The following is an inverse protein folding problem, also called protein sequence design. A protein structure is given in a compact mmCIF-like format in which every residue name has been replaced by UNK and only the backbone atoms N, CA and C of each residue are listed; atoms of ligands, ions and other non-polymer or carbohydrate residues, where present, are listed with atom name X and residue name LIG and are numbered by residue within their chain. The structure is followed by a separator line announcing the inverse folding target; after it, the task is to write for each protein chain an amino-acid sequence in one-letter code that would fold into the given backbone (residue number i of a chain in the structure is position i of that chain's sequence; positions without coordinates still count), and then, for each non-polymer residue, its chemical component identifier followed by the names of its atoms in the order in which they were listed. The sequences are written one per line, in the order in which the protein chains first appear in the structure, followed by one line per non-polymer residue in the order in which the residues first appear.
data_IF_721969374865
#
_entry.id   IF_721969374865
#
_cell.length_a   1.000
_cell.length_b   1.000
_cell.length_c   1.000
_cell.angle_alpha   90.00
_cell.angle_beta   90.00
_cell.angle_gamma   90.00
#
_symmetry.space_group_name_H-M   'P 1'
#
loop_
_entity.id
_entity.type
_entity.pdbx_description
1 polymer ?
#
# COMPACT_ATOMS: atom_id res chain seq x y z
N UNK A 1 -11.01 14.95 -7.03
CA UNK A 1 -12.40 14.97 -6.80
C UNK A 1 -12.03 16.60 -5.57
N UNK A 2 -12.98 17.24 -5.22
CA UNK A 2 -12.91 18.48 -4.51
C UNK A 2 -13.33 18.52 -3.34
N UNK A 3 -13.14 19.43 -2.21
CA UNK A 3 -14.06 19.32 -0.77
C UNK A 3 -15.17 19.91 -1.31
N UNK A 4 -16.51 19.28 -0.90
CA UNK A 4 -17.51 19.58 -0.99
C UNK A 4 -18.65 19.62 0.82
N UNK A 5 -19.65 20.55 0.69
CA UNK A 5 -20.05 20.26 1.95
C UNK A 5 -20.77 19.02 2.64
N UNK A 6 -20.25 17.76 1.76
CA UNK A 6 -20.62 16.54 2.13
C UNK A 6 -19.51 16.04 2.75
N UNK A 7 -18.07 16.46 2.70
CA UNK A 7 -17.04 15.96 2.72
C UNK A 7 -16.64 17.10 4.34
N UNK A 8 -16.73 18.45 4.25
CA UNK A 8 -16.92 19.17 5.16
C UNK A 8 -17.66 19.19 6.62
N UNK A 9 -18.70 18.33 6.27
CA UNK A 9 -19.49 17.73 7.80
C UNK A 9 -18.68 17.01 8.21
N UNK A 10 -17.62 15.84 7.74
CA UNK A 10 -16.97 14.92 8.13
C UNK A 10 -15.48 15.24 9.19
N UNK A 11 -15.25 16.06 7.99
CA UNK A 11 -14.00 16.28 8.46
C UNK A 11 -13.45 18.06 7.54
N UNK A 12 -13.92 18.96 8.71
CA UNK A 12 -13.72 20.17 8.16
C UNK A 12 -12.69 20.93 7.69
N UNK A 13 -12.38 20.37 6.57
CA UNK A 13 -11.40 20.95 5.44
C UNK A 13 -11.60 21.61 4.51
N UNK A 14 -10.30 22.18 3.46
CA UNK A 14 -10.44 22.37 2.14
C UNK A 14 -9.28 21.20 1.53
N UNK A 15 -9.64 20.33 0.75
CA UNK A 15 -8.61 20.29 -0.11
C UNK A 15 -8.99 19.50 -2.00
N UNK A 16 -7.93 19.41 -2.58
CA UNK A 16 -8.18 18.47 -4.18
C UNK A 16 -7.50 17.15 -3.68
N UNK A 17 -8.19 15.81 -4.32
CA UNK A 17 -6.97 15.17 -4.86
C UNK A 17 -7.22 14.57 -6.35
N UNK A 18 -5.94 14.64 -6.84
CA UNK A 18 -6.04 13.53 -7.94
C UNK A 18 -5.39 12.40 -8.17
N UNK A 19 -6.09 11.65 -9.01
CA UNK A 19 -5.62 10.18 -9.46
C UNK A 19 -4.96 10.06 -10.62
N UNK A 20 -3.70 9.70 -10.62
CA UNK A 20 -2.94 9.95 -12.32
C UNK A 20 -3.11 8.33 -12.43
N UNK A 21 -3.05 7.65 -13.48
CA UNK A 21 -3.06 6.26 -14.14
C UNK A 21 -2.13 6.09 -15.20
N UNK A 22 -1.07 5.57 -15.30
CA UNK A 22 -0.38 5.20 -16.69
C UNK A 22 0.06 3.90 -16.45
N UNK A 23 -0.20 3.03 -17.46
CA UNK A 23 -0.35 1.49 -18.19
C UNK A 23 0.83 1.85 -19.28
N UNK A 24 1.63 1.23 -19.05
CA UNK A 24 3.03 0.57 -19.97
C UNK A 24 2.66 -0.92 -20.48
N UNK A 25 3.30 -1.60 -21.35
CA UNK A 25 3.48 -2.80 -21.52
C UNK A 25 3.59 -4.13 -20.47
N UNK A 26 4.43 -3.97 -19.14
CA UNK A 26 4.83 -4.73 -18.32
C UNK A 26 5.00 -3.96 -17.30
N UNK A 27 4.06 -2.64 -16.68
CA UNK A 27 4.24 -1.78 -15.79
C UNK A 27 2.86 -0.82 -15.68
N UNK A 28 2.04 -0.49 -14.42
CA UNK A 28 1.33 0.37 -14.01
C UNK A 28 2.11 1.37 -12.96
N UNK A 29 1.62 2.61 -13.09
CA UNK A 29 2.56 3.43 -12.53
C UNK A 29 1.00 4.44 -12.19
N UNK A 30 1.02 4.68 -10.84
CA UNK A 30 -0.24 5.52 -10.16
C UNK A 30 0.08 6.46 -9.45
N UNK A 31 -0.46 8.01 -9.49
CA UNK A 31 0.08 8.62 -7.82
C UNK A 31 -1.11 9.15 -7.57
N UNK A 32 -1.43 9.33 -6.50
CA UNK A 32 -2.06 9.99 -5.11
C UNK A 32 -1.68 11.58 -5.12
N UNK A 33 -2.04 12.54 -5.67
CA UNK A 33 -1.81 13.86 -5.03
C UNK A 33 -3.14 14.77 -4.26
N UNK A 34 -2.89 15.06 -2.91
CA UNK A 34 -3.36 15.44 -2.13
C UNK A 34 -3.03 17.15 -2.21
N UNK A 35 -3.41 17.95 -2.61
CA UNK A 35 -3.18 19.16 -2.65
C UNK A 35 -4.22 19.87 -1.26
N UNK A 36 -3.68 20.42 -0.86
CA UNK A 36 -4.17 21.64 0.47
C UNK A 36 -4.71 22.74 0.33
N UNK A 37 -5.80 22.92 -0.04
CA UNK A 37 -6.74 24.16 -0.49
C UNK A 37 -6.96 24.80 0.84
N UNK A 38 -6.90 23.96 2.09
CA UNK A 38 -7.30 25.23 3.41
C UNK A 38 -6.54 25.98 3.69
N UNK A 39 -6.60 26.65 4.40
CA UNK A 39 -5.97 28.31 4.83
C UNK A 39 -4.79 27.91 6.09
N UNK A 40 -4.76 26.07 6.58
CA UNK A 40 -3.93 26.10 8.09
C UNK A 40 -3.68 24.20 7.28
N UNK A 41 -2.79 24.31 8.19
CA UNK A 41 -2.21 22.16 8.07
C UNK A 41 -3.44 21.63 7.90
N UNK A 42 -3.36 20.37 7.24
CA UNK A 42 -4.31 19.49 7.54
C UNK A 42 -3.41 18.11 7.36
N UNK A 43 -4.12 16.87 8.08
CA UNK A 43 -3.50 15.86 8.92
C UNK A 43 -4.30 14.90 8.21
N UNK A 44 -3.54 13.49 7.91
CA UNK A 44 -3.96 12.73 7.17
C UNK A 44 -3.09 11.39 6.66
N UNK A 45 -3.99 10.06 6.57
CA UNK A 45 -3.54 8.94 6.07
C UNK A 45 -3.81 8.98 4.66
N UNK A 46 -2.75 8.02 3.91
CA UNK A 46 -2.56 7.95 2.68
C UNK A 46 -2.21 6.23 2.15
N UNK A 47 -2.93 5.95 1.18
CA UNK A 47 -2.55 4.36 0.87
C UNK A 47 -3.07 3.42 -0.21
N UNK A 48 -2.78 3.08 -1.07
CA UNK A 48 -2.90 2.87 -2.48
C UNK A 48 -3.10 1.55 -2.04
N UNK A 49 -4.73 0.73 -1.56
CA UNK A 49 -4.75 -1.07 -1.56
C UNK A 49 -5.00 -2.01 -2.52
N UNK A 50 -3.83 -1.88 -2.79
CA UNK A 50 -3.77 -3.27 -4.04
C UNK A 50 -3.69 -4.50 -3.92
N UNK A 51 -5.27 -4.99 -4.57
CA UNK A 51 -5.51 -6.45 -4.33
C UNK A 51 -4.48 -7.45 -5.61
N UNK A 52 -2.90 -7.74 -5.10
CA UNK A 52 -2.70 -8.32 -6.46
C UNK A 52 -3.08 -9.59 -6.19
N UNK A 53 -2.97 -10.42 -7.97
CA UNK A 53 -3.57 -11.43 -8.01
C UNK A 53 -2.19 -12.66 -7.90
N UNK A 54 -3.24 -13.40 -7.38
CA UNK A 54 -1.95 -14.83 -6.97
C UNK A 54 -2.71 -15.93 -7.47
N UNK A 55 -2.10 -17.11 -8.52
CA UNK A 55 -2.71 -18.37 -9.11
C UNK A 55 -3.11 -18.52 -7.67
N UNK A 56 -2.45 -19.16 -6.39
CA UNK A 56 -2.49 -19.66 -5.24
C UNK A 56 -1.52 -18.99 -4.12
N UNK A 57 -2.21 -18.12 -3.18
CA UNK A 57 -1.43 -18.04 -2.15
C UNK A 57 -0.97 -19.04 -1.24
N UNK A 58 -1.75 -20.41 -1.07
CA UNK A 58 -1.01 -21.15 0.05
C UNK A 58 0.13 -22.32 -0.51
N UNK A 59 0.33 -22.84 0.43
CA UNK A 59 1.63 -23.87 -0.12
C UNK A 59 2.58 -23.43 -0.70
N UNK A 60 3.28 -22.11 -0.08
CA UNK A 60 4.10 -21.42 -0.81
C UNK A 60 4.10 -20.39 -2.24
N UNK A 61 2.94 -20.14 -2.68
CA UNK A 61 2.64 -19.68 -3.73
C UNK A 61 3.17 -18.25 -3.84
N UNK A 62 2.80 -17.37 -2.56
CA UNK A 62 3.81 -16.14 -2.47
C UNK A 62 4.57 -16.25 -1.27
N UNK A 63 5.50 -15.80 -1.84
CA UNK A 63 6.68 -14.92 -1.00
C UNK A 63 7.27 -13.21 -1.07
N UNK A 64 7.35 -12.83 0.19
CA UNK A 64 7.08 -11.68 0.38
C UNK A 64 8.81 -11.37 0.75
N UNK A 65 9.55 -10.30 0.32
CA UNK A 65 11.19 -9.79 0.60
C UNK A 65 11.21 -8.37 0.32
N UNK A 66 12.11 -7.69 1.02
CA UNK A 66 12.80 -6.31 1.46
C UNK A 66 12.06 -5.94 2.62
N UNK A 67 11.70 -6.99 3.51
CA UNK A 67 11.11 -5.84 4.84
C UNK A 67 11.88 -6.45 5.59
N UNK A 68 12.85 -7.25 5.24
CA UNK A 68 14.12 -7.32 7.05
C UNK A 68 14.63 -6.76 7.92
N UNK A 69 14.52 -6.47 8.80
CA UNK A 69 14.70 -5.79 9.83
C UNK A 69 14.16 -4.29 10.12
N UNK A 70 12.81 -4.48 9.91
CA UNK A 70 11.65 -3.44 9.67
C UNK A 70 11.19 -4.10 10.78
N UNK A 71 10.51 -2.49 12.16
CA UNK A 71 9.40 -3.04 12.86
C UNK A 71 8.13 -2.90 11.65
N UNK A 72 7.10 -3.78 11.88
CA UNK A 72 6.16 -3.51 12.07
C UNK A 72 4.71 -3.83 13.41
N UNK A 73 3.71 -2.98 13.12
CA UNK A 73 2.59 -3.31 13.58
C UNK A 73 2.03 -4.75 13.43
N UNK A 74 1.87 -5.47 14.10
CA UNK A 74 1.04 -6.79 13.76
C UNK A 74 -0.55 -6.13 14.33
N UNK A 75 -0.96 -6.42 13.28
CA UNK A 75 -3.08 -5.81 13.20
C UNK A 75 -4.32 -7.06 14.32
N UNK A 76 -3.07 -8.27 13.35
CA UNK A 76 -4.06 -9.36 14.15
C UNK A 76 -3.42 -9.98 15.76
N UNK A 77 -2.77 -9.90 15.98
CA UNK A 77 -1.66 -9.97 17.58
C UNK A 77 -1.73 -8.73 18.13
N UNK A 78 -2.45 -7.63 17.90
CA UNK A 78 -2.05 -6.30 18.14
C UNK A 78 -0.90 -5.90 18.53
N UNK A 79 0.47 -6.34 18.13
CA UNK A 79 1.48 -6.02 18.90
C UNK A 79 2.39 -5.36 17.73
N UNK A 80 4.04 -4.95 18.42
CA UNK A 80 4.97 -4.63 17.24
C UNK A 80 5.74 -5.43 17.35
N UNK A 81 6.29 -6.10 16.23
CA UNK A 81 7.09 -6.89 16.12
C UNK A 81 8.22 -6.73 14.85
N UNK A 82 9.45 -6.69 15.24
CA UNK A 82 10.70 -7.24 13.94
C UNK A 82 10.79 -8.04 13.02
N UNK A 83 10.67 -7.94 11.36
CA UNK A 83 10.83 -8.44 10.44
C UNK A 83 12.00 -9.32 10.33
N UNK A 84 12.53 -10.68 10.94
CA UNK A 84 13.89 -11.36 10.86
C UNK A 84 13.87 -12.33 9.79
N UNK A 85 13.06 -12.77 8.99
CA UNK A 85 13.31 -13.79 7.67
C UNK A 85 13.40 -12.15 6.87
N UNK A 86 14.38 -12.89 5.67
CA UNK A 86 15.04 -12.37 4.99
C UNK A 86 13.97 -12.34 3.68
N UNK A 87 12.63 -13.48 3.60
CA UNK A 87 11.17 -13.73 3.10
C UNK A 87 10.76 -14.23 3.46
N UNK A 88 9.19 -14.38 3.38
CA UNK A 88 8.25 -15.25 4.11
C UNK A 88 7.10 -15.69 2.99
N UNK A 89 5.79 -16.37 3.44
CA UNK A 89 4.88 -16.96 2.88
C UNK A 89 3.97 -16.31 3.73
N UNK A 90 2.63 -16.93 3.08
CA UNK A 90 1.87 -16.00 4.17
C UNK A 90 0.42 -17.31 4.44
N UNK A 91 0.66 -17.90 5.94
CA UNK A 91 -0.03 -19.07 6.34
C UNK A 91 -0.65 -19.00 6.99
N UNK A 92 -1.32 -17.95 7.60
CA UNK A 92 -2.96 -17.51 8.29
C UNK A 92 -3.01 -16.13 7.90
N UNK A 93 -3.88 -15.59 8.54
CA UNK A 93 -4.51 -14.05 8.43
C UNK A 93 -3.21 -13.51 8.83
N UNK A 94 -2.77 -12.45 8.08
CA UNK A 94 -1.85 -11.47 7.97
C UNK A 94 -2.51 -10.08 7.50
N UNK A 95 -2.58 -9.03 8.75
CA UNK A 95 -2.16 -7.73 8.10
C UNK A 95 -1.10 -6.60 9.50
N UNK A 96 -0.41 -6.41 8.72
CA UNK A 96 0.60 -5.86 8.89
C UNK A 96 1.01 -4.87 8.06
N UNK A 97 1.38 -3.45 9.25
CA UNK A 97 2.15 -2.28 8.84
C UNK A 97 3.65 -1.73 9.12
N UNK A 98 4.29 -2.17 8.06
CA UNK A 98 5.84 -1.90 7.83
C UNK A 98 5.75 -0.83 7.87
N UNK A 99 6.29 -0.06 8.93
CA UNK A 99 6.90 1.71 9.43
C UNK A 99 7.97 1.96 8.37
N UNK A 100 8.25 3.11 8.06
CA UNK A 100 9.39 3.40 7.14
C UNK A 100 9.94 2.50 6.43
N UNK A 101 8.96 1.58 5.31
CA UNK A 101 9.36 0.58 4.49
C UNK A 101 10.36 1.46 3.45
N UNK A 102 11.53 0.43 3.11
CA UNK A 102 12.26 0.79 1.67
C UNK A 102 11.28 1.05 0.83
N UNK A 103 11.67 1.84 -0.59
CA UNK A 103 11.15 2.14 -1.57
C UNK A 103 10.30 0.98 -2.63
N UNK A 104 11.12 -0.20 -2.82
CA UNK A 104 10.79 -1.21 -3.28
C UNK A 104 10.16 -2.31 -1.93
N UNK A 105 9.21 -3.25 -2.40
CA UNK A 105 8.96 -4.63 -1.66
C UNK A 105 8.79 -5.35 -3.41
N UNK A 106 8.96 -6.63 -2.82
CA UNK A 106 9.11 -7.57 -4.00
C UNK A 106 8.56 -8.72 -3.44
N UNK A 107 7.72 -9.55 -4.29
CA UNK A 107 7.05 -10.71 -3.76
C UNK A 107 6.59 -11.84 -5.28
N UNK A 108 7.58 -12.98 -4.69
CA UNK A 108 7.58 -13.78 -6.20
C UNK A 108 6.13 -14.80 -5.73
N UNK A 109 5.85 -15.00 -7.02
CA UNK A 109 4.76 -15.99 -7.32
C UNK A 109 4.81 -16.95 -7.85
N UNK A 110 4.29 -18.00 -7.41
CA UNK A 110 3.75 -19.26 -8.40
C UNK A 110 2.79 -19.04 -9.13
N UNK A 111 2.90 -19.45 -10.37
CA UNK A 111 1.87 -18.77 -11.54
C UNK A 111 1.57 -20.57 -11.89
N UNK A 112 0.77 -20.44 -12.84
CA UNK A 112 0.03 -22.14 -13.62
C UNK A 112 0.55 -22.49 -14.43
N UNK A 113 1.74 -21.73 -15.27
CA UNK A 113 2.27 -22.12 -16.41
C UNK A 113 4.21 -21.81 -15.90
N UNK A 114 4.28 -20.37 -15.55
CA UNK A 114 5.75 -20.07 -14.88
C UNK A 114 5.44 -19.56 -13.99
N UNK A 115 6.43 -19.28 -12.87
CA UNK A 115 6.37 -18.13 -11.93
C UNK A 115 6.76 -17.24 -12.63
N UNK A 116 6.54 -15.88 -11.64
CA UNK A 116 6.86 -14.55 -11.71
C UNK A 116 6.80 -13.44 -10.14
N UNK A 117 7.43 -12.62 -10.62
CA UNK A 117 7.92 -11.73 -9.57
C UNK A 117 6.88 -10.61 -9.80
N UNK A 118 6.34 -9.82 -8.75
CA UNK A 118 5.79 -9.11 -9.02
C UNK A 118 6.56 -7.75 -7.87
N UNK A 119 6.75 -6.61 -8.16
CA UNK A 119 7.77 -5.42 -7.68
C UNK A 119 6.54 -4.23 -7.77
N UNK A 120 6.88 -3.90 -6.08
CA UNK A 120 6.37 -2.68 -6.04
C UNK A 120 7.20 -1.16 -5.55
N UNK A 121 7.20 -0.57 -6.52
CA UNK A 121 8.12 0.81 -6.24
C UNK A 121 6.71 1.69 -5.18
N UNK A 122 7.74 1.88 -4.45
CA UNK A 122 6.55 3.21 -3.61
C UNK A 122 7.76 4.78 -3.58
N UNK A 123 6.63 5.62 -3.47
CA UNK A 123 7.66 7.32 -3.12
C UNK A 123 6.55 7.61 -2.61
N UNK A 124 7.28 9.11 -1.71
CA UNK A 124 6.13 10.27 -1.06
C UNK A 124 6.81 11.26 -1.51
N UNK A 125 6.27 12.32 -1.73
CA UNK A 125 6.97 13.60 -1.63
C UNK A 125 5.96 14.79 -1.27
N UNK A 126 6.09 15.56 -0.87
CA UNK A 126 5.64 17.54 -0.52
C UNK A 126 6.14 18.36 -1.83
N UNK A 127 5.78 18.71 -2.54
CA UNK A 127 6.17 19.79 -3.23
C UNK A 127 5.23 21.37 -2.34
N UNK A 128 6.88 22.23 -2.70
CA UNK A 128 6.20 23.54 -2.10
C UNK A 128 6.53 23.83 -3.35
N UNK A 129 6.08 25.58 -3.40
CA UNK A 129 6.09 26.75 -4.42
C UNK A 129 7.74 26.11 -5.55
N UNK A 130 8.72 26.10 -4.72
CA UNK A 130 9.73 25.80 -5.98
C UNK A 130 10.79 24.62 -5.44
N UNK A 131 10.40 23.35 -4.59
CA UNK A 131 11.19 22.20 -4.58
C UNK A 131 10.43 21.57 -4.15
N UNK A 132 10.75 19.83 -4.15
CA UNK A 132 9.97 18.34 -3.61
C UNK A 132 10.72 17.55 -2.62
N UNK A 133 10.41 17.45 -1.74
CA UNK A 133 10.92 17.10 -0.34
C UNK A 133 10.07 15.25 0.10
N UNK A 134 11.01 14.27 0.06
CA UNK A 134 10.94 13.01 0.37
C UNK A 134 10.54 13.10 1.23
N UNK A 135 9.17 12.10 1.71
CA UNK A 135 8.48 11.42 2.74
C UNK A 135 8.78 10.23 3.20
N UNK A 136 8.69 10.08 3.95
CA UNK A 136 8.88 8.29 5.10
C UNK A 136 7.34 7.63 4.39
N UNK A 137 7.50 6.47 3.79
CA UNK A 137 6.27 5.62 3.22
C UNK A 137 6.23 4.60 3.88
N UNK A 138 5.14 3.83 4.24
CA UNK A 138 5.02 2.56 4.89
C UNK A 138 4.55 1.20 3.79
N UNK A 139 4.19 0.26 4.14
CA UNK A 139 3.92 -0.71 3.15
C UNK A 139 2.90 -1.74 4.07
N UNK A 140 1.71 -1.90 3.81
CA UNK A 140 0.67 -3.13 4.23
C UNK A 140 0.90 -4.24 4.09
N UNK A 141 1.24 -5.47 4.10
CA UNK A 141 0.68 -6.78 3.60
C UNK A 141 -0.40 -7.30 4.58
N UNK A 142 -1.56 -7.73 3.67
CA UNK A 142 -2.68 -8.48 4.11
C UNK A 142 -3.22 -9.10 3.26
N UNK A 143 -3.48 -10.03 3.96
CA UNK A 143 -4.76 -11.61 3.40
C UNK A 143 -5.38 -11.85 4.84
N UNK A 144 -7.11 -12.01 4.26
CA UNK A 144 -7.58 -11.98 5.07
C UNK A 144 -7.74 -13.51 6.06
N UNK A 145 -7.23 -14.42 4.96
CA UNK A 145 -7.03 -16.07 5.37
C UNK A 145 -8.72 -16.71 5.39
N UNK A 146 -8.67 -17.94 5.32
CA UNK A 146 -10.46 -18.14 5.33
C UNK A 146 -11.37 -17.89 6.26
N UNK A 147 -10.95 -17.88 7.93
CA UNK A 147 -12.14 -17.35 8.50
C UNK A 147 -11.95 -15.89 8.83
N UNK A 148 -11.76 -14.97 8.02
CA UNK A 148 -11.91 -13.35 7.97
C UNK A 148 -12.64 -13.20 6.95
N UNK A 149 -12.02 -14.23 5.64
CA UNK A 149 -13.19 -13.93 4.54
C UNK A 149 -14.22 -14.46 4.69
N UNK A 150 -14.52 -15.19 5.21
CA UNK A 150 -15.88 -15.71 5.66
C UNK A 150 -17.06 -14.54 6.02
N UNK A 151 -16.32 -13.81 7.20
CA UNK A 151 -17.19 -12.80 7.48
C UNK A 151 -17.47 -11.37 6.52
N UNK A 152 -16.71 -10.86 5.74
CA UNK A 152 -16.74 -10.04 4.60
C UNK A 152 -17.90 -10.14 3.77
N UNK A 153 -18.85 -9.41 3.91
CA UNK A 153 -20.28 -9.29 2.68
C UNK A 153 -19.94 -9.46 1.73
N UNK A 154 -19.44 -8.45 1.86
CA UNK A 154 -18.37 -8.15 -0.20
C UNK A 154 -17.49 -8.53 -0.54
N UNK A 155 -17.00 -9.91 0.41
CA UNK A 155 -15.87 -11.09 -0.29
C UNK A 155 -15.97 -12.37 0.10
N UNK A 156 -15.67 -12.73 -1.19
CA UNK A 156 -15.77 -14.62 -1.27
C UNK A 156 -15.37 -14.99 -0.77
N UNK A 157 -15.67 -16.87 0.20
CA UNK A 157 -15.01 -17.01 1.56
C UNK A 157 -13.66 -17.97 0.95
N UNK A 158 -13.51 -17.51 -0.59
CA UNK A 158 -12.03 -18.68 -0.98
C UNK A 158 -11.60 -17.38 -2.04
N UNK A 159 -12.04 -16.14 -1.87
CA UNK A 159 -11.31 -15.35 -2.72
C UNK A 159 -9.74 -15.13 -2.26
N UNK A 160 -9.91 -15.06 -0.95
CA UNK A 160 -8.14 -15.01 -0.18
C UNK A 160 -7.34 -16.22 -0.79
N UNK A 161 -7.43 -16.87 -1.16
CA UNK A 161 -6.63 -17.87 -2.42
C UNK A 161 -5.91 -17.23 -3.07
N UNK A 162 -6.85 -16.05 -4.38
CA UNK A 162 -6.31 -15.37 -5.03
C UNK A 162 -5.58 -14.05 -5.33
N UNK A 163 -5.52 -13.76 -4.01
CA UNK A 163 -4.82 -12.41 -3.58
C UNK A 163 -3.82 -12.75 -2.67
N UNK A 164 -3.31 -11.21 -2.72
CA UNK A 164 -2.64 -10.43 -1.59
C UNK A 164 -1.97 -9.39 -1.98
N UNK A 165 -2.34 -8.53 -0.61
CA UNK A 165 -2.70 -6.88 -0.80
C UNK A 165 -1.04 -6.23 -0.23
N UNK A 166 -0.57 -5.57 -1.05
CA UNK A 166 0.75 -4.81 -0.82
C UNK A 166 0.18 -3.32 -1.41
N UNK A 167 0.20 -2.99 -0.02
CA UNK A 167 -0.48 -1.44 -0.01
C UNK A 167 0.79 -0.30 0.39
N UNK A 168 1.11 -0.06 -0.52
CA UNK A 168 2.09 1.19 -0.05
C UNK A 168 1.54 2.70 0.30
N UNK A 169 2.05 3.52 1.47
CA UNK A 169 1.18 4.91 2.09
C UNK A 169 2.21 5.23 3.17
N UNK A 170 1.18 6.17 3.70
CA UNK A 170 1.61 6.57 4.93
C UNK A 170 0.39 6.28 6.14
N UNK A 171 0.52 5.47 6.78
CA UNK A 171 -0.56 5.09 7.80
C UNK A 171 -0.48 4.79 9.20
N UNK A 172 1.11 4.32 9.32
CA UNK A 172 1.69 3.93 10.24
C UNK A 172 1.87 5.32 11.78
N UNK A 173 0.95 6.21 11.06
CA UNK A 173 1.20 7.80 11.45
C UNK A 173 0.54 9.22 10.52
N UNK A 174 -0.15 9.55 10.92
CA UNK A 174 -0.51 10.73 9.92
C UNK A 174 0.65 11.85 9.32
N UNK A 175 0.52 11.86 7.96
CA UNK A 175 1.04 13.03 7.36
C UNK A 175 0.26 14.28 8.19
N UNK A 176 1.23 15.56 7.80
CA UNK A 176 0.94 16.70 8.22
C UNK A 176 1.63 17.64 6.68
N UNK A 177 0.19 18.43 6.36
CA UNK A 177 0.31 18.79 5.04
C UNK A 177 -0.05 20.46 5.21
N UNK A 178 1.27 21.00 5.01
CA UNK A 178 0.86 22.54 5.18
C UNK A 178 -0.50 23.05 4.30
N UNK A 179 -0.30 24.56 4.55
CA UNK A 179 -1.33 25.07 3.59
C UNK A 179 -0.64 25.36 2.11
N UNK A 180 -1.50 25.18 1.02
CA UNK A 180 -1.08 25.27 -0.25
C UNK A 180 -0.17 24.80 -0.62
N UNK A 181 0.46 23.29 -0.09
CA UNK A 181 1.61 22.10 -0.78
C UNK A 181 0.72 21.32 -1.04
N UNK A 182 1.28 20.00 -1.83
CA UNK A 182 0.79 19.17 -2.49
C UNK A 182 1.67 17.80 -1.67
N UNK A 183 0.98 17.02 -1.35
CA UNK A 183 1.75 16.09 -1.33
C UNK A 183 1.61 14.66 -1.95
N UNK A 184 2.34 13.94 -2.62
CA UNK A 184 2.29 12.72 -4.02
C UNK A 184 2.66 11.64 -3.26
N UNK A 185 2.00 10.16 -3.70
CA UNK A 185 1.81 9.06 -2.76
C UNK A 185 2.10 8.37 -4.30
N UNK A 186 3.42 8.50 -5.17
CA UNK A 186 3.48 7.71 -6.38
C UNK A 186 3.74 5.62 -5.99
N UNK A 187 3.14 4.94 -6.94
CA UNK A 187 3.40 3.79 -7.09
C UNK A 187 3.84 3.33 -8.54
N UNK A 188 4.30 2.65 -8.45
CA UNK A 188 4.99 1.60 -9.65
C UNK A 188 5.02 0.39 -9.44
N UNK A 189 4.25 -0.30 -10.47
CA UNK A 189 3.64 -2.00 -9.99
C UNK A 189 4.31 -2.51 -11.19
N UNK A 190 5.31 -3.92 -11.35
CA UNK A 190 5.59 -4.34 -12.45
C UNK A 190 5.97 -5.71 -12.35
N UNK A 191 5.57 -6.32 -13.61
CA UNK A 191 5.44 -7.74 -13.50
C UNK A 191 7.31 -8.36 -14.46
N UNK A 192 7.78 -9.42 -14.00
CA UNK A 192 8.63 -10.08 -14.71
C UNK A 192 9.01 -11.54 -14.42
N UNK A 193 8.83 -11.61 -15.22
CA UNK A 193 8.80 -13.80 -15.53
C UNK A 193 10.19 -13.94 -14.34
N UNK A 194 10.68 -15.51 -14.31
CA UNK A 194 11.71 -15.54 -13.66
C UNK A 194 11.90 -16.40 -15.23
N UNK A 195 13.28 -15.86 -15.73
CA UNK A 195 14.26 -16.52 -16.44
C UNK A 195 14.30 -17.86 -16.27
#
# INVERSE_FOLDING_TARGET
MKASDSTRKMWPVDFELEYEVKLYSAQLETALHVHNTFTKPIDFHALLHNYIYAHDVRDNGVWISELKGLEYFDKVSKTNKTEIRDAFGLTAQTDSIYKNAPNKVRADMRGAHFDYTIEVEKEGSIDDSNNASATKTDVVIWNPWADRAKTMDDFGDEEYINMVAIEPGRVSEKLVLPAGETYTLHQTISVQRFS
#
